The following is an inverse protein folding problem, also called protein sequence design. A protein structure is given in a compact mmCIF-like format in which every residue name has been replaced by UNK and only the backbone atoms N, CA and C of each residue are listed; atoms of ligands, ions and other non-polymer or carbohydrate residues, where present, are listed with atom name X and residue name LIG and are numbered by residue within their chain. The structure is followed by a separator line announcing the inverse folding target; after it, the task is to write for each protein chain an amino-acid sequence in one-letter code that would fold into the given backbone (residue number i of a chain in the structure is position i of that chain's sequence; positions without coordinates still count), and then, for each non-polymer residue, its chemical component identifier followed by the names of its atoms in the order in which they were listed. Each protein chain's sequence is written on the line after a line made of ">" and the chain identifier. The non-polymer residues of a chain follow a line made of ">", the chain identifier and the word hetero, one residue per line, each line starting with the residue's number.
data_IF_953662687784
#
_entry.id   IF_953662687784
#
_cell.length_a   1.000
_cell.length_b   1.000
_cell.length_c   1.000
_cell.angle_alpha   90.00
_cell.angle_beta   90.00
_cell.angle_gamma   90.00
#
_symmetry.space_group_name_H-M   'P 1'
#
loop_
_entity.id
_entity.type
_entity.pdbx_description
1 polymer ?
#
# COMPACT_ATOMS: atom_id res chain seq x y z
N UNK A 1 13.23 3.85 24.61
CA UNK A 1 13.38 5.45 23.70
C UNK A 1 12.56 6.58 24.92
N UNK A 2 13.23 7.60 24.50
CA UNK A 2 12.51 8.97 24.88
C UNK A 2 11.60 9.62 24.46
N UNK A 3 10.53 9.65 24.98
CA UNK A 3 8.90 9.75 25.06
C UNK A 3 9.18 11.32 23.49
N UNK A 4 8.37 11.46 22.34
CA UNK A 4 8.95 12.29 21.59
C UNK A 4 8.34 13.85 21.75
N UNK A 5 8.32 14.88 22.11
CA UNK A 5 8.58 16.69 22.20
C UNK A 5 6.94 16.57 22.09
N UNK A 6 6.18 17.31 22.96
CA UNK A 6 4.92 17.80 22.43
C UNK A 6 4.74 18.05 21.58
N UNK A 7 4.00 18.00 20.88
CA UNK A 7 3.57 19.10 19.44
C UNK A 7 2.73 20.34 20.12
N UNK A 8 2.68 21.10 19.01
CA UNK A 8 2.08 22.79 19.90
C UNK A 8 0.37 22.26 19.91
N UNK A 9 0.11 23.26 20.32
CA UNK A 9 -1.31 22.95 20.80
C UNK A 9 -2.58 22.25 19.49
N UNK A 10 -2.36 22.82 18.41
CA UNK A 10 -2.93 22.99 17.33
C UNK A 10 -2.97 21.16 16.54
N UNK A 11 -1.89 20.94 17.12
CA UNK A 11 -1.69 19.73 16.81
C UNK A 11 -1.49 18.46 17.83
N UNK A 12 -2.02 18.66 19.10
CA UNK A 12 -1.99 17.89 20.14
C UNK A 12 -2.85 16.16 19.55
N UNK A 13 -4.15 16.54 18.81
CA UNK A 13 -4.32 15.68 18.73
C UNK A 13 -3.65 14.47 17.78
N UNK A 14 -2.73 14.75 17.07
CA UNK A 14 -1.60 13.54 16.53
C UNK A 14 -0.42 13.06 17.52
N UNK A 15 -0.52 14.04 18.57
CA UNK A 15 0.32 13.14 19.92
C UNK A 15 0.05 11.93 19.79
N UNK A 16 -0.94 10.90 19.82
CA UNK A 16 -0.61 9.76 20.25
C UNK A 16 -0.42 9.08 18.84
N UNK A 17 -0.61 9.42 17.78
CA UNK A 17 0.52 8.93 16.80
C UNK A 17 1.63 8.84 16.70
N UNK A 18 2.11 10.24 16.81
CA UNK A 18 3.68 10.53 17.05
C UNK A 18 4.18 9.38 18.27
N UNK A 19 3.80 9.16 18.82
CA UNK A 19 3.85 8.30 20.25
C UNK A 19 3.69 6.65 19.91
N UNK A 20 3.02 6.37 18.75
CA UNK A 20 3.19 5.53 18.03
C UNK A 20 4.21 5.14 17.13
N UNK A 21 4.48 6.34 16.44
CA UNK A 21 6.08 6.28 15.37
C UNK A 21 7.38 6.06 16.48
N UNK A 22 7.36 7.10 17.15
CA UNK A 22 8.34 6.83 18.16
C UNK A 22 9.05 5.35 18.43
N UNK A 23 8.36 4.53 18.18
CA UNK A 23 8.19 3.03 18.90
C UNK A 23 8.73 2.65 17.71
N UNK A 24 8.45 2.72 16.68
CA UNK A 24 8.62 1.73 15.15
C UNK A 24 10.21 2.38 15.20
N UNK A 25 10.85 0.95 14.58
CA UNK A 25 11.91 1.29 13.92
C UNK A 25 11.97 2.07 12.96
N UNK A 26 12.52 3.12 12.60
CA UNK A 26 13.10 4.05 11.31
C UNK A 26 12.56 3.27 9.74
N UNK A 27 13.12 1.96 9.91
CA UNK A 27 13.31 1.15 9.05
C UNK A 27 11.89 0.19 8.36
N UNK A 28 10.66 0.47 9.36
CA UNK A 28 9.68 -0.14 9.46
C UNK A 28 8.71 0.97 9.32
N UNK A 29 8.73 1.95 9.06
CA UNK A 29 7.99 3.05 9.60
C UNK A 29 6.84 3.01 7.93
N UNK A 30 7.29 2.36 6.77
CA UNK A 30 6.63 2.29 6.04
C UNK A 30 5.40 1.14 5.92
N UNK A 31 5.53 0.11 6.99
CA UNK A 31 4.64 -1.10 7.38
C UNK A 31 3.81 -0.04 8.17
N UNK A 32 3.90 0.88 8.61
CA UNK A 32 2.79 1.89 9.81
C UNK A 32 1.44 1.91 9.67
N UNK A 33 0.29 1.06 10.14
CA UNK A 33 -1.10 1.20 9.47
C UNK A 33 -1.60 2.54 9.93
N UNK A 34 -1.82 3.51 9.28
CA UNK A 34 -2.43 4.10 9.03
C UNK A 34 -3.72 4.76 9.63
N UNK A 35 -4.66 3.41 9.76
CA UNK A 35 -6.29 3.74 10.39
C UNK A 35 -6.46 4.54 11.63
N UNK A 36 -5.32 4.64 13.08
CA UNK A 36 -5.77 5.79 14.09
C UNK A 36 -4.85 6.92 13.63
N UNK A 37 -4.33 7.29 12.37
CA UNK A 37 -3.98 8.63 11.82
C UNK A 37 -5.21 8.91 11.27
N UNK A 38 -5.93 8.44 10.20
CA UNK A 38 -7.14 8.87 9.68
C UNK A 38 -8.22 9.29 10.58
N UNK A 39 -8.42 8.55 11.68
CA UNK A 39 -9.33 8.53 12.39
C UNK A 39 -9.34 10.09 13.31
N UNK A 40 -8.08 10.07 13.69
CA UNK A 40 -7.88 11.65 14.39
C UNK A 40 -8.32 12.61 13.39
N UNK A 41 -7.63 12.66 11.88
CA UNK A 41 -7.93 13.75 10.99
C UNK A 41 -9.41 13.99 10.72
N UNK A 42 -10.01 12.59 10.55
CA UNK A 42 -11.43 12.70 10.45
C UNK A 42 -12.09 13.53 11.20
N UNK A 43 -11.92 13.10 12.58
CA UNK A 43 -12.58 14.15 13.69
C UNK A 43 -11.78 15.82 13.73
N UNK A 44 -10.97 15.57 13.54
CA UNK A 44 -10.10 17.41 13.33
C UNK A 44 -11.12 17.85 12.12
N UNK A 45 -11.37 16.99 11.25
CA UNK A 45 -12.27 18.10 10.09
C UNK A 45 -13.58 17.51 9.84
N UNK A 46 -14.05 17.35 11.13
CA UNK A 46 -15.85 17.01 11.27
C UNK A 46 -16.64 17.98 11.10
N UNK A 47 -17.36 17.98 10.09
CA UNK A 47 -18.43 18.76 9.85
C UNK A 47 -17.72 20.33 9.21
N UNK A 48 -17.09 19.84 8.75
CA UNK A 48 -16.40 21.28 7.70
C UNK A 48 -16.82 20.46 6.28
N UNK A 49 -16.77 21.35 5.27
CA UNK A 49 -16.48 21.00 3.73
C UNK A 49 -15.60 21.10 3.26
N UNK A 50 -15.40 20.64 2.20
CA UNK A 50 -14.04 19.96 1.27
C UNK A 50 -13.10 21.38 1.51
N UNK A 51 -13.59 22.55 1.02
CA UNK A 51 -12.53 23.78 1.08
C UNK A 51 -12.08 24.18 2.63
N UNK A 52 -13.18 24.17 3.31
CA UNK A 52 -12.43 24.39 4.81
C UNK A 52 -11.84 23.37 5.11
N UNK A 53 -11.64 22.07 5.35
CA UNK A 53 -10.76 20.64 5.35
C UNK A 53 -9.77 21.00 4.83
N UNK A 54 -9.40 21.25 3.61
CA UNK A 54 -8.71 21.41 3.22
C UNK A 54 -7.26 22.05 3.29
N UNK A 55 -8.06 23.83 3.47
CA UNK A 55 -7.20 24.60 4.33
C UNK A 55 -6.60 24.50 5.83
N UNK A 56 -7.33 23.68 6.53
CA UNK A 56 -7.22 23.17 8.09
C UNK A 56 -6.14 22.18 7.79
N UNK A 57 -5.99 21.42 7.23
CA UNK A 57 -5.26 20.16 7.05
C UNK A 57 -3.58 21.18 6.10
N UNK A 58 -3.94 22.01 5.63
CA UNK A 58 -2.49 22.74 4.98
C UNK A 58 -2.36 23.50 6.39
N UNK A 59 -3.00 24.30 7.28
CA UNK A 59 -2.50 24.96 8.45
C UNK A 59 -1.74 23.99 8.98
N UNK A 60 -2.56 23.14 9.14
CA UNK A 60 -1.85 21.72 10.45
C UNK A 60 -0.47 21.55 9.82
N UNK A 61 -0.55 21.64 8.36
CA UNK A 61 1.10 20.66 7.88
C UNK A 61 1.91 22.02 7.98
N UNK A 62 1.82 23.30 7.75
CA UNK A 62 2.60 24.14 7.82
C UNK A 62 2.74 24.53 9.34
N UNK A 63 2.34 24.56 10.25
CA UNK A 63 2.50 24.25 11.53
C UNK A 63 3.54 23.18 12.29
N UNK A 64 3.28 22.09 11.76
CA UNK A 64 4.45 21.15 11.46
C UNK A 64 5.53 20.97 10.57
N UNK A 65 5.59 21.63 9.90
CA UNK A 65 6.81 22.26 9.11
C UNK A 65 7.66 22.79 10.13
N UNK A 66 6.90 23.63 10.38
CA UNK A 66 7.81 25.24 11.28
C UNK A 66 8.61 24.53 12.43
N UNK A 67 7.29 23.30 13.26
CA UNK A 67 7.97 22.80 14.64
C UNK A 67 8.99 21.66 14.13
N UNK A 68 9.05 20.70 13.24
CA UNK A 68 9.97 19.97 12.83
C UNK A 68 11.26 20.35 12.64
N UNK A 69 10.88 21.73 11.65
CA UNK A 69 12.66 22.65 11.58
C UNK A 69 12.70 23.46 12.63
N UNK A 70 12.69 23.67 13.53
CA UNK A 70 12.61 23.74 14.54
C UNK A 70 13.36 22.88 15.82
N UNK A 71 13.30 21.67 15.39
CA UNK A 71 13.80 20.67 16.44
C UNK A 71 15.26 19.53 16.08
N UNK A 72 15.67 20.80 15.32
CA UNK A 72 17.11 19.84 14.53
C UNK A 72 17.36 18.16 14.44
N UNK A 73 16.54 17.45 14.77
CA UNK A 73 16.96 16.57 14.74
C UNK A 73 16.39 15.72 13.55
N UNK A 74 16.73 15.35 12.06
CA UNK A 74 16.03 15.04 11.03
C UNK A 74 15.42 13.83 10.87
N UNK A 75 15.74 12.55 11.80
CA UNK A 75 15.48 11.77 12.19
C UNK A 75 14.22 11.38 12.90
N UNK A 76 13.70 12.75 13.34
CA UNK A 76 12.50 13.12 13.76
C UNK A 76 10.78 12.44 13.39
N UNK A 77 10.47 11.20 14.15
CA UNK A 77 9.07 10.41 13.34
C UNK A 77 8.14 11.45 12.83
N UNK A 78 7.86 12.71 13.32
CA UNK A 78 7.07 13.89 12.88
C UNK A 78 7.30 13.92 11.60
N UNK A 79 8.80 13.97 10.65
CA UNK A 79 8.84 13.99 8.98
C UNK A 79 8.08 12.64 8.71
N UNK A 80 7.65 11.77 8.90
CA UNK A 80 6.93 11.23 8.69
C UNK A 80 5.37 11.78 8.27
N UNK A 81 4.44 12.10 9.48
CA UNK A 81 3.54 12.69 9.47
C UNK A 81 3.30 14.06 8.22
N UNK A 82 4.67 14.83 8.23
CA UNK A 82 4.92 15.37 7.33
C UNK A 82 5.01 15.09 5.84
N UNK A 83 4.93 13.84 5.99
CA UNK A 83 4.99 13.29 4.17
C UNK A 83 3.54 12.93 3.81
N UNK A 84 3.12 12.22 5.80
CA UNK A 84 1.22 12.12 5.00
C UNK A 84 0.91 13.47 4.61
N UNK A 85 0.62 14.45 5.74
CA UNK A 85 -0.01 15.51 5.71
C UNK A 85 0.69 16.72 3.97
N UNK A 86 1.62 15.78 3.02
CA UNK A 86 2.24 16.59 2.23
C UNK A 86 1.17 16.55 0.50
N UNK A 87 0.30 16.24 0.83
CA UNK A 87 -1.05 16.65 -0.38
C UNK A 87 -2.29 16.38 0.02
N UNK A 88 -2.83 17.51 0.71
CA UNK A 88 -3.93 17.93 1.76
C UNK A 88 -5.38 17.25 0.87
N UNK A 89 -5.00 17.90 -0.34
CA UNK A 89 -6.69 17.75 -1.45
C UNK A 89 -6.31 16.41 -1.49
N UNK A 90 -5.92 15.76 -1.44
CA UNK A 90 -6.19 13.84 -1.53
C UNK A 90 -6.41 13.32 -1.07
N UNK A 91 -5.96 13.67 0.37
CA UNK A 91 -5.96 12.91 1.72
C UNK A 91 -7.68 13.63 2.28
N UNK A 92 -8.14 14.92 2.29
CA UNK A 92 -9.51 15.52 2.80
C UNK A 92 -10.42 14.65 1.47
N UNK A 93 -10.56 14.40 0.22
CA UNK A 93 -10.99 14.36 -0.51
C UNK A 93 -11.57 12.36 -0.20
N UNK A 94 -10.56 11.40 0.63
CA UNK A 94 -10.98 10.22 1.09
C UNK A 94 -11.24 10.31 2.51
N UNK A 95 -10.49 11.45 3.29
CA UNK A 95 -11.68 11.64 4.88
C UNK A 95 -12.79 12.16 4.91
N UNK A 96 -13.28 12.67 4.17
CA UNK A 96 -14.59 13.14 3.98
C UNK A 96 -15.75 12.09 3.15
N UNK A 97 -15.15 11.29 2.36
CA UNK A 97 -16.02 9.90 2.06
C UNK A 97 -16.27 8.80 3.29
N UNK A 98 -17.84 8.92 3.82
CA UNK A 98 -18.40 8.22 4.82
C UNK A 98 -17.09 7.12 5.33
N UNK A 99 -16.86 6.83 6.68
CA UNK A 99 -16.15 5.55 6.47
C UNK A 99 -16.93 4.34 6.17
N UNK A 100 -16.89 3.51 5.04
CA UNK A 100 -17.77 2.22 5.07
C UNK A 100 -17.30 1.32 5.68
N UNK A 101 -17.96 1.41 6.79
CA UNK A 101 -17.98 0.21 8.07
C UNK A 101 -19.49 -0.54 7.57
N UNK A 102 -19.18 -1.44 6.51
CA UNK A 102 -19.87 -2.99 6.48
C UNK A 102 -21.07 -2.84 5.95
N UNK A 103 -21.47 -1.88 4.96
CA UNK A 103 -23.02 -2.41 4.84
C UNK A 103 -23.10 -2.92 2.47
N UNK A 104 -22.15 -3.28 2.32
CA UNK A 104 -22.25 -4.63 1.85
C UNK A 104 -21.35 -5.49 2.66
N UNK A 105 -22.34 -6.53 3.55
CA UNK A 105 -21.37 -7.99 4.30
C UNK A 105 -20.53 -8.14 3.19
N UNK A 106 -19.25 -8.19 3.81
CA UNK A 106 -17.94 -8.54 3.37
C UNK A 106 -18.02 -9.48 2.93
N UNK A 107 -18.30 -10.33 1.50
CA UNK A 107 -18.02 -11.50 1.66
C UNK A 107 -16.81 -11.96 1.39
N UNK A 108 -16.37 -12.53 3.00
CA UNK A 108 -14.71 -12.80 2.74
C UNK A 108 -14.28 -13.35 2.14
N UNK A 109 -13.33 -13.06 1.05
CA UNK A 109 -12.83 -13.32 0.04
C UNK A 109 -11.57 -13.93 0.75
N UNK A 110 -11.86 -15.97 0.20
CA UNK A 110 -10.37 -16.20 1.25
C UNK A 110 -9.58 -16.52 -0.72
N UNK A 111 -8.74 -16.86 -0.50
CA UNK A 111 -8.09 -16.64 -1.65
C UNK A 111 -7.04 -18.45 -1.23
N UNK A 112 -7.11 -19.18 -2.14
CA UNK A 112 -6.26 -20.25 -2.65
C UNK A 112 -5.56 -20.70 -3.08
N UNK A 113 -4.39 -21.26 -2.93
CA UNK A 113 -3.44 -21.49 -3.54
C UNK A 113 -2.31 -22.92 -2.89
N UNK A 114 -2.08 -23.78 -4.31
CA UNK A 114 -1.10 -24.51 -3.16
C UNK A 114 1.08 -23.95 -3.50
N UNK A 115 1.20 -23.71 -2.58
CA UNK A 115 2.34 -22.64 -2.65
C UNK A 115 3.56 -23.40 -2.87
N UNK A 116 4.17 -22.46 -3.76
CA UNK A 116 5.60 -22.93 -3.84
C UNK A 116 6.40 -24.04 -2.66
N UNK A 117 6.81 -25.01 -3.05
CA UNK A 117 7.87 -26.68 -2.60
C UNK A 117 8.78 -25.77 -2.04
N UNK A 118 8.70 -25.59 -0.30
CA UNK A 118 9.98 -24.21 0.25
C UNK A 118 9.45 -22.72 0.94
N UNK A 119 7.86 -22.42 0.15
CA UNK A 119 7.71 -21.48 0.53
C UNK A 119 7.01 -21.28 1.86
N UNK A 120 6.98 -20.25 2.78
CA UNK A 120 6.52 -20.02 3.77
C UNK A 120 4.87 -19.04 2.83
N UNK A 121 3.97 -19.57 3.66
CA UNK A 121 2.78 -18.65 3.59
C UNK A 121 1.78 -18.10 5.01
N UNK A 122 1.73 -16.54 4.42
CA UNK A 122 0.90 -16.22 5.73
C UNK A 122 -0.42 -15.81 4.80
N UNK A 123 -1.64 -15.61 5.78
CA UNK A 123 -2.93 -14.96 5.82
C UNK A 123 -3.11 -13.53 6.26
N UNK A 124 -3.89 -12.72 5.06
CA UNK A 124 -4.37 -11.75 5.87
C UNK A 124 -5.32 -11.15 5.03
N UNK A 125 -6.35 -10.22 5.77
CA UNK A 125 -7.82 -9.95 5.37
C UNK A 125 -7.82 -9.73 3.60
N UNK A 126 -8.64 -10.62 2.59
CA UNK A 126 -8.51 -10.49 1.41
C UNK A 126 -7.09 -11.10 1.02
N UNK A 127 -6.40 -12.21 1.05
CA UNK A 127 -4.69 -12.04 0.72
C UNK A 127 -3.86 -12.91 0.83
N UNK A 128 -3.05 -12.95 0.37
CA UNK A 128 -1.52 -14.26 0.71
C UNK A 128 -0.50 -13.68 0.58
N UNK A 129 0.27 -13.79 1.70
CA UNK A 129 1.74 -13.49 1.45
C UNK A 129 2.39 -14.70 1.80
N UNK A 130 3.81 -15.08 0.56
CA UNK A 130 4.35 -16.33 0.21
C UNK A 130 6.10 -15.49 0.06
N UNK A 131 6.73 -16.00 0.77
CA UNK A 131 8.13 -15.83 0.83
C UNK A 131 9.39 -17.18 0.92
N UNK A 132 10.49 -16.77 0.22
CA UNK A 132 11.29 -17.45 -0.07
C UNK A 132 12.25 -17.07 -0.23
N UNK A 133 13.22 -16.96 0.88
CA UNK A 133 14.27 -16.44 1.02
C UNK A 133 14.37 -15.12 1.13
N UNK A 134 15.05 -14.38 0.01
CA UNK A 134 14.90 -12.83 -0.49
C UNK A 134 13.94 -12.42 -1.36
N UNK A 135 12.78 -13.94 -1.87
CA UNK A 135 11.50 -13.07 -2.93
C UNK A 135 10.79 -13.39 -1.91
N UNK A 136 9.66 -12.01 -2.41
CA UNK A 136 8.29 -12.09 -2.06
C UNK A 136 7.36 -12.21 -2.42
N UNK A 137 5.78 -12.75 -2.66
CA UNK A 137 5.13 -12.16 -3.52
C UNK A 137 3.72 -12.03 -2.48
N UNK A 138 2.98 -11.23 -3.19
CA UNK A 138 1.71 -10.80 -2.36
C UNK A 138 0.44 -11.01 -3.42
N UNK A 139 -0.33 -11.82 -3.02
CA UNK A 139 -1.84 -12.37 -3.52
C UNK A 139 -2.62 -11.38 -3.14
N UNK A 140 -3.72 -10.76 -3.68
CA UNK A 140 -4.86 -9.87 -3.12
C UNK A 140 -6.18 -10.28 -3.81
N UNK A 141 -7.14 -10.19 -3.43
CA UNK A 141 -8.47 -10.76 -4.23
C UNK A 141 -9.04 -9.41 -4.29
N UNK A 142 -9.53 -8.66 -5.82
CA UNK A 142 -10.05 -7.71 -6.29
C UNK A 142 -11.17 -8.48 -7.05
N UNK A 143 -11.95 -6.81 -6.44
CA UNK A 143 -13.22 -6.86 -7.60
C UNK A 143 -13.19 -6.76 -9.18
N UNK A 144 -13.78 -6.94 -9.85
CA UNK A 144 -13.64 -6.34 -11.43
C UNK A 144 -13.11 -5.19 -11.57
N UNK A 145 -13.84 -4.16 -11.38
CA UNK A 145 -13.44 -2.29 -11.18
C UNK A 145 -11.92 -2.28 -10.55
N UNK A 146 -11.55 -2.60 -9.70
CA UNK A 146 -10.09 -2.46 -9.43
C UNK A 146 -9.65 -3.16 -10.23
N UNK A 147 -9.18 -4.26 -10.40
CA UNK A 147 -8.39 -4.91 -11.49
C UNK A 147 -8.52 -3.87 -12.86
N UNK A 148 -9.67 -3.56 -13.32
CA UNK A 148 -9.59 -2.74 -14.71
C UNK A 148 -9.08 -1.20 -14.51
N UNK A 149 -9.24 -0.99 -13.52
CA UNK A 149 -8.16 0.30 -12.64
C UNK A 149 -6.75 0.07 -12.64
N UNK A 150 -6.68 -0.84 -11.85
CA UNK A 150 -4.99 -1.21 -12.15
C UNK A 150 -4.15 -1.16 -13.38
N UNK A 151 -5.27 -2.07 -14.67
CA UNK A 151 -4.98 -2.28 -15.46
C UNK A 151 -4.50 -1.31 -16.37
N UNK A 152 -5.49 -0.05 -16.36
CA UNK A 152 -5.86 1.63 -16.59
C UNK A 152 -4.54 1.99 -16.16
N UNK A 153 -4.07 1.92 -15.17
CA UNK A 153 -2.73 2.39 -14.75
C UNK A 153 -1.87 2.07 -15.13
N UNK A 154 -1.57 0.55 -15.36
CA UNK A 154 -0.35 0.42 -16.01
C UNK A 154 -0.10 0.65 -17.43
N UNK A 155 -1.47 0.93 -17.95
CA UNK A 155 -1.31 1.45 -19.80
C UNK A 155 -0.72 2.68 -20.00
N UNK A 156 -1.17 3.42 -18.78
CA UNK A 156 -1.15 4.90 -18.82
C UNK A 156 0.15 5.70 -17.85
N UNK A 157 1.14 4.10 -17.51
CA UNK A 157 2.27 4.32 -16.77
C UNK A 157 3.45 5.50 -17.44
N UNK A 158 3.34 6.50 -16.83
CA UNK A 158 4.82 7.37 -17.18
C UNK A 158 5.50 7.41 -16.35
N UNK A 159 6.71 6.67 -16.97
CA UNK A 159 8.28 7.30 -15.69
C UNK A 159 8.58 8.32 -15.25
N UNK A 160 8.28 8.70 -14.00
CA UNK A 160 8.94 9.85 -13.97
C UNK A 160 10.40 9.96 -13.81
N UNK A 161 10.89 11.34 -14.06
CA UNK A 161 12.48 11.55 -14.23
C UNK A 161 12.94 11.62 -12.80
N UNK A 162 14.13 10.99 -12.40
CA UNK A 162 15.02 10.96 -13.25
C UNK A 162 15.26 9.39 -13.48
N UNK A 163 14.04 8.72 -13.10
CA UNK A 163 13.63 7.62 -13.00
C UNK A 163 14.51 6.40 -14.11
N UNK A 164 14.93 5.64 -14.41
CA UNK A 164 14.87 4.45 -15.66
C UNK A 164 14.62 3.45 -15.55
N UNK A 165 13.27 3.15 -16.07
CA UNK A 165 11.89 2.12 -15.88
C UNK A 165 11.98 1.78 -17.09
N UNK A 166 11.65 0.73 -17.42
CA UNK A 166 10.95 -0.16 -18.40
C UNK A 166 9.65 -1.42 -18.26
N UNK A 167 8.47 -0.79 -18.21
CA UNK A 167 7.70 -1.81 -18.61
C UNK A 167 7.57 -2.49 -19.70
N UNK A 168 7.73 -4.21 -18.87
CA UNK A 168 6.87 -4.97 -20.06
C UNK A 168 5.96 -5.46 -20.17
N UNK A 169 5.00 -5.72 -20.63
CA UNK A 169 3.61 -6.42 -20.42
C UNK A 169 3.79 -7.52 -21.85
N UNK A 170 2.89 -8.32 -21.23
CA UNK A 170 2.76 -10.18 -21.82
C UNK A 170 1.21 -10.44 -20.86
N UNK A 171 0.55 -11.40 -22.24
CA UNK A 171 -0.72 -11.78 -22.09
C UNK A 171 -0.23 -13.25 -21.51
N UNK A 172 -0.89 -14.06 -20.36
CA UNK A 172 -0.30 -15.19 -19.82
C UNK A 172 -1.65 -15.62 -19.83
N UNK A 173 -1.27 -17.37 -19.38
CA UNK A 173 -2.48 -17.90 -19.45
C UNK A 173 -1.66 -19.52 -18.08
N UNK A 174 -2.25 -19.48 -16.99
CA UNK A 174 -1.55 -20.74 -16.26
C UNK A 174 -3.28 -21.55 -15.72
N UNK A 175 -3.27 -22.30 -16.86
CA UNK A 175 -4.63 -22.85 -16.71
C UNK A 175 -5.57 -22.22 -16.59
N UNK A 176 -6.65 -22.11 -15.80
CA UNK A 176 -7.94 -21.44 -15.88
C UNK A 176 -7.44 -19.97 -15.54
N UNK A 177 -6.63 -19.62 -14.67
CA UNK A 177 -5.61 -18.52 -14.41
C UNK A 177 -5.14 -17.62 -15.54
N UNK A 178 -5.75 -16.81 -16.05
CA UNK A 178 -5.90 -16.24 -17.40
C UNK A 178 -5.36 -14.14 -16.95
N UNK A 179 -4.89 -13.70 -18.02
CA UNK A 179 -4.67 -11.98 -17.88
C UNK A 179 -3.41 -11.63 -18.45
N UNK A 180 -3.14 -10.31 -17.41
CA UNK A 180 -1.80 -9.94 -18.32
C UNK A 180 -0.65 -9.77 -16.96
N UNK A 181 0.94 -9.85 -17.74
CA UNK A 181 1.71 -9.98 -16.70
C UNK A 181 2.45 -8.35 -16.90
N UNK A 182 2.56 -7.86 -16.13
CA UNK A 182 3.82 -6.56 -16.12
C UNK A 182 5.15 -6.83 -15.38
N UNK A 183 5.87 -6.65 -16.31
CA UNK A 183 7.37 -7.38 -15.58
C UNK A 183 7.78 -5.34 -15.62
N UNK A 184 8.29 -4.90 -14.33
CA UNK A 184 9.08 -3.37 -13.93
C UNK A 184 9.91 -4.25 -13.85
N UNK A 185 11.48 -3.10 -15.00
CA UNK A 185 12.49 -3.22 -14.59
C UNK A 185 13.44 -1.79 -14.45
N UNK A 186 13.67 -1.61 -13.04
CA UNK A 186 14.34 -0.56 -13.11
C UNK A 186 15.99 -0.95 -13.58
N UNK A 187 16.49 -0.04 -13.75
CA UNK A 187 17.89 0.42 -14.47
C UNK A 187 19.37 0.52 -13.53
N UNK A 188 18.73 1.11 -12.67
CA UNK A 188 19.64 2.07 -11.51
C UNK A 188 19.34 2.30 -10.23
N UNK A 189 18.83 1.25 -9.43
CA UNK A 189 19.75 0.48 -9.33
C UNK A 189 18.94 -0.79 -10.08
N UNK A 190 19.68 -1.62 -10.70
CA UNK A 190 19.05 -2.45 -11.31
C UNK A 190 17.92 -3.57 -10.52
N UNK A 191 16.88 -3.93 -11.22
CA UNK A 191 15.93 -4.13 -9.67
C UNK A 191 14.78 -4.56 -10.99
N UNK A 192 13.63 -5.55 -10.20
CA UNK A 192 12.74 -6.53 -10.91
C UNK A 192 11.57 -6.57 -10.32
N UNK A 193 10.42 -6.12 -10.42
CA UNK A 193 8.85 -6.35 -10.00
C UNK A 193 8.30 -6.76 -10.96
N UNK A 194 7.12 -8.08 -10.65
CA UNK A 194 6.21 -8.66 -11.21
C UNK A 194 5.24 -8.23 -10.93
N UNK A 195 3.80 -8.60 -11.54
CA UNK A 195 2.34 -7.47 -11.40
C UNK A 195 1.81 -8.29 -12.52
N UNK A 196 1.02 -8.97 -12.12
CA UNK A 196 -0.20 -10.09 -12.54
C UNK A 196 -1.39 -9.73 -12.17
N UNK A 197 -2.27 -9.50 -13.00
CA UNK A 197 -3.62 -8.84 -12.74
C UNK A 197 -4.39 -10.26 -13.67
N UNK A 198 -4.57 -10.99 -12.69
CA UNK A 198 -5.63 -12.25 -13.44
C UNK A 198 -6.59 -12.56 -12.86
N UNK A 199 -7.50 -13.03 -13.53
CA UNK A 199 -9.08 -13.49 -13.82
C UNK A 199 -8.62 -15.25 -13.26
N UNK A 200 -9.43 -15.67 -12.38
CA UNK A 200 -9.16 -17.32 -11.70
C UNK A 200 -10.50 -17.38 -11.35
N UNK A 201 -10.49 -19.20 -11.20
CA UNK A 201 -11.71 -19.15 -10.34
C UNK A 201 -12.09 -18.56 -9.41
N UNK A 202 -13.66 -18.26 -9.23
CA UNK A 202 -14.34 -17.22 -8.09
C UNK A 202 -14.29 -16.01 -8.11
N UNK A 203 -13.18 -15.31 -8.91
CA UNK A 203 -12.97 -14.42 -8.82
C UNK A 203 -11.82 -13.86 -9.57
N UNK A 204 -10.91 -12.22 -9.50
CA UNK A 204 -10.01 -11.57 -9.61
C UNK A 204 -9.05 -11.65 -9.02
N UNK A 205 -7.95 -11.56 -8.99
CA UNK A 205 -6.35 -11.62 -8.04
C UNK A 205 -5.46 -10.45 -8.96
N UNK A 206 -4.46 -9.52 -8.17
CA UNK A 206 -3.17 -9.11 -7.90
C UNK A 206 -2.26 -9.60 -7.68
N UNK A 207 -1.15 -10.35 -8.10
CA UNK A 207 -0.46 -10.95 -7.91
C UNK A 207 1.19 -10.24 -7.83
N UNK A 208 1.68 -9.64 -6.93
CA UNK A 208 3.15 -8.84 -6.35
C UNK A 208 4.01 -9.76 -6.84
N UNK A 209 5.06 -9.82 -7.18
CA UNK A 209 6.43 -10.38 -6.97
C UNK A 209 7.54 -9.47 -7.17
N UNK A 210 8.75 -9.45 -5.69
CA UNK A 210 9.63 -8.83 -5.72
C UNK A 210 10.80 -9.60 -4.74
N UNK A 211 11.82 -8.51 -4.96
CA UNK A 211 12.62 -8.90 -3.86
C UNK A 211 13.29 -8.03 -2.96
N UNK A 212 13.59 -8.85 -1.62
CA UNK A 212 13.74 -7.48 -0.65
C UNK A 212 15.01 -6.63 -0.43
N UNK A 213 15.96 -6.43 -1.48
CA UNK A 213 17.08 -6.16 -2.40
C UNK A 213 17.22 -5.73 -3.26
N UNK A 214 15.85 -5.37 -4.06
CA UNK A 214 15.40 -4.47 -5.06
C UNK A 214 16.58 -5.62 -6.82
N UNK A 215 16.98 -6.93 -6.32
CA UNK A 215 17.50 -7.72 -7.27
C UNK A 215 16.50 -8.35 -8.46
N UNK A 216 17.11 -8.82 -9.33
CA UNK A 216 16.66 -10.26 -10.19
C UNK A 216 16.13 -11.44 -9.70
N UNK A 217 15.55 -12.16 -9.59
CA UNK A 217 14.47 -13.51 -9.03
C UNK A 217 14.08 -14.20 -10.46
N UNK A 218 14.29 -15.47 -10.17
CA UNK A 218 13.27 -16.35 -10.19
C UNK A 218 12.19 -16.88 -10.55
N UNK A 219 11.04 -16.16 -11.29
CA UNK A 219 10.07 -16.51 -10.80
C UNK A 219 9.14 -17.98 -11.34
N UNK A 220 9.74 -18.73 -11.91
CA UNK A 220 9.38 -19.65 -12.53
C UNK A 220 8.69 -20.83 -11.22
N UNK A 221 9.24 -20.63 -10.14
CA UNK A 221 8.80 -21.98 -9.22
C UNK A 221 6.80 -21.45 -8.94
N UNK A 222 6.39 -19.82 -8.53
CA UNK A 222 5.44 -19.40 -8.55
C UNK A 222 5.03 -19.32 -9.70
N UNK A 223 4.93 -18.86 -10.85
CA UNK A 223 4.53 -19.21 -11.68
C UNK A 223 3.60 -20.58 -12.05
N UNK A 224 4.34 -21.78 -11.84
CA UNK A 224 4.53 -23.07 -11.50
C UNK A 224 3.32 -23.59 -11.04
N UNK A 225 2.72 -22.32 -10.20
CA UNK A 225 1.15 -22.90 -8.93
C UNK A 225 0.06 -21.82 -9.53
N UNK A 226 0.53 -20.78 -10.06
CA UNK A 226 -0.52 -20.42 -10.53
C UNK A 226 -1.82 -20.37 -10.99
N UNK A 227 -1.11 -21.45 -11.56
CA UNK A 227 -2.76 -22.40 -11.94
C UNK A 227 -3.88 -23.01 -10.96
N UNK A 228 -3.15 -23.30 -9.84
CA UNK A 228 -3.68 -23.61 -8.46
C UNK A 228 -5.04 -22.64 -7.63
N UNK A 229 -4.87 -21.31 -8.20
CA UNK A 229 -4.69 -20.50 -7.52
C UNK A 229 -6.21 -20.42 -7.66
N UNK A 230 -7.48 -19.95 -6.94
CA UNK A 230 -8.66 -19.55 -7.10
C UNK A 230 -8.91 -18.41 -5.70
N UNK A 231 -10.32 -18.05 -5.97
CA UNK A 231 -10.73 -16.82 -5.08
C UNK A 231 -12.47 -17.95 -4.32
N UNK A 232 -12.46 -18.11 -3.13
CA UNK A 232 -13.57 -18.31 -2.32
C UNK A 232 -14.47 -17.26 -1.79
N UNK A 233 -15.49 -17.16 -1.96
CA UNK A 233 -16.84 -16.09 -1.60
C UNK A 233 -17.20 -17.23 -0.05
N UNK A 234 -17.01 -16.72 1.06
CA UNK A 234 -18.14 -17.10 2.31
C UNK A 234 -19.37 -16.35 2.36
N UNK A 235 -20.38 -16.83 2.49
CA UNK A 235 -21.39 -16.62 2.78
C UNK A 235 -22.76 -16.65 3.36
#
# INVERSE_FOLDING_TARGET
>A
MASPPSLPAPLQYLQPFLETLAQVPPDELDEVECTVLEDLLRQRIEGLDLLEAEQLLSDDRDLLEQWVNESSDASHPAYWLLGFLASPPHIVDELLEPDEEDETASVERTIELDPPSGWSTKRFPSGLELKHGQVWAIISAMDELSIQMQRAGFDNWVVPPPLEMILETEEVAFGEAVGTKYRILEVSPASKELCYLLKVPGGFVNVRIGHKKFADFDESALEGQLHTLRVETSG
#
